data_IF_572323285216
#
_entry.id   IF_572323285216
#
_cell.length_a   1.000
_cell.length_b   1.000
_cell.length_c   1.000
_cell.angle_alpha   90.00
_cell.angle_beta   90.00
_cell.angle_gamma   90.00
#
_symmetry.space_group_name_H-M   'P 1'
#
loop_
_entity.id
_entity.type
_entity.pdbx_description
1 polymer ?
#
# COMPACT_ATOMS: atom_id res chain seq x y z
N UNK A 1 -11.09 -17.14 31.76
CA UNK A 1 -10.27 -15.82 30.93
C UNK A 1 -8.59 -16.60 30.71
N UNK A 2 -8.44 -16.32 29.60
CA UNK A 2 -7.30 -16.72 29.39
C UNK A 2 -5.97 -15.50 29.80
N UNK A 3 -5.00 -16.11 30.09
CA UNK A 3 -4.09 -14.56 30.51
C UNK A 3 -3.66 -14.44 29.34
N UNK A 4 -2.93 -13.49 28.80
CA UNK A 4 -2.63 -13.12 27.36
C UNK A 4 -1.16 -12.46 28.27
N UNK A 5 0.07 -13.52 27.64
CA UNK A 5 1.73 -12.97 28.24
C UNK A 5 1.85 -12.44 26.82
N UNK A 6 3.03 -11.63 27.47
CA UNK A 6 3.99 -10.74 26.71
C UNK A 6 5.42 -11.20 26.47
N UNK A 7 6.13 -11.22 25.42
CA UNK A 7 7.57 -11.29 25.07
C UNK A 7 7.99 -10.41 24.60
N UNK A 8 9.42 -10.02 25.02
CA UNK A 8 9.90 -8.93 23.81
C UNK A 8 11.18 -9.92 22.90
N UNK A 9 11.03 -9.95 21.86
CA UNK A 9 12.08 -10.41 20.89
C UNK A 9 12.94 -9.18 20.01
N UNK A 10 13.96 -9.81 20.33
CA UNK A 10 14.67 -8.72 19.37
C UNK A 10 15.45 -9.61 17.99
N UNK A 11 15.07 -8.86 16.74
CA UNK A 11 15.28 -9.46 15.51
C UNK A 11 16.36 -9.05 15.21
N UNK A 12 17.33 -9.82 14.49
CA UNK A 12 18.71 -9.64 14.52
C UNK A 12 18.85 -8.70 12.83
N UNK A 13 18.11 -9.18 12.34
CA UNK A 13 17.68 -9.13 10.62
C UNK A 13 17.45 -7.44 10.74
N UNK A 14 16.85 -7.03 11.46
CA UNK A 14 15.87 -5.63 11.19
C UNK A 14 16.23 -4.99 12.09
N UNK A 15 17.28 -5.49 13.27
CA UNK A 15 18.14 -4.87 14.00
C UNK A 15 17.47 -3.87 15.14
N UNK A 16 16.06 -4.55 15.40
CA UNK A 16 14.81 -3.93 16.79
C UNK A 16 14.27 -4.98 17.00
N UNK A 17 13.53 -4.27 18.03
CA UNK A 17 12.28 -5.61 18.78
C UNK A 17 11.24 -5.33 19.21
N UNK A 18 10.22 -6.85 19.10
CA UNK A 18 8.98 -6.26 18.84
C UNK A 18 8.66 -6.80 20.29
N UNK A 19 7.21 -6.59 20.26
CA UNK A 19 6.18 -7.35 21.50
C UNK A 19 4.86 -8.42 20.86
N UNK A 20 5.56 -9.75 21.16
CA UNK A 20 4.91 -11.02 21.16
C UNK A 20 3.59 -11.14 22.25
N UNK A 21 2.15 -11.44 21.58
CA UNK A 21 1.61 -12.06 22.57
C UNK A 21 0.91 -13.28 22.55
N UNK A 22 1.00 -14.09 23.63
CA UNK A 22 0.71 -15.44 23.48
C UNK A 22 0.24 -15.66 25.05
N UNK A 23 -1.13 -16.31 24.49
CA UNK A 23 -1.85 -17.56 25.51
C UNK A 23 -1.05 -18.53 25.68
N UNK A 24 -0.91 -18.83 27.23
CA UNK A 24 -0.57 -20.33 27.67
C UNK A 24 -1.64 -21.18 27.56
N UNK A 25 -1.25 -21.81 26.13
CA UNK A 25 -1.99 -23.03 25.58
C UNK A 25 -0.91 -24.28 26.64
N UNK A 26 -1.86 -24.70 27.24
CA UNK A 26 -0.89 -25.79 27.74
C UNK A 26 -0.02 -26.89 26.58
N UNK A 27 0.97 -26.30 26.29
CA UNK A 27 2.06 -27.52 25.41
C UNK A 27 2.84 -28.44 26.12
N UNK A 28 2.68 -29.73 25.84
CA UNK A 28 3.59 -30.83 26.66
C UNK A 28 4.73 -30.54 27.16
N UNK A 29 6.06 -29.99 26.45
CA UNK A 29 6.81 -29.52 26.38
C UNK A 29 7.12 -27.96 27.20
N UNK A 30 6.51 -27.17 27.32
CA UNK A 30 6.34 -25.84 27.90
C UNK A 30 7.16 -25.03 27.03
N UNK A 31 7.20 -24.93 25.87
CA UNK A 31 7.71 -24.52 24.88
C UNK A 31 6.83 -23.73 23.90
N UNK A 32 6.28 -22.15 23.37
CA UNK A 32 5.56 -21.99 22.32
C UNK A 32 6.38 -22.01 21.05
N UNK A 33 5.62 -22.08 20.04
CA UNK A 33 6.64 -21.62 18.81
C UNK A 33 5.73 -20.49 17.57
N UNK A 34 5.59 -19.17 18.12
CA UNK A 34 5.58 -18.09 17.24
C UNK A 34 6.30 -17.70 16.18
N UNK A 35 5.63 -17.29 14.78
CA UNK A 35 5.99 -16.76 14.00
C UNK A 35 5.58 -14.88 13.98
N UNK A 36 6.80 -14.44 13.53
CA UNK A 36 6.40 -13.08 13.08
C UNK A 36 6.69 -12.81 11.69
N UNK A 37 6.04 -12.53 10.56
CA UNK A 37 6.47 -12.16 9.13
C UNK A 37 7.03 -10.49 9.14
N UNK A 38 8.10 -10.84 8.46
CA UNK A 38 8.92 -9.70 7.92
C UNK A 38 8.91 -9.74 6.50
N UNK A 39 9.21 -8.61 5.67
CA UNK A 39 8.66 -8.71 4.44
C UNK A 39 9.63 -9.67 3.54
N UNK A 40 11.07 -10.00 3.75
CA UNK A 40 12.25 -10.92 3.21
C UNK A 40 12.13 -12.00 3.88
N UNK A 41 11.82 -12.38 5.46
CA UNK A 41 12.05 -13.50 5.97
C UNK A 41 10.72 -13.92 7.08
N UNK A 42 10.34 -14.97 7.47
CA UNK A 42 9.70 -15.26 8.67
C UNK A 42 10.63 -15.32 10.07
N UNK A 43 10.53 -14.09 10.90
CA UNK A 43 10.88 -14.66 12.31
C UNK A 43 10.15 -15.87 13.31
N UNK A 44 10.64 -16.82 13.42
CA UNK A 44 10.49 -18.06 13.92
C UNK A 44 10.91 -17.97 15.76
N UNK A 45 10.18 -17.59 16.95
CA UNK A 45 10.41 -17.59 18.06
C UNK A 45 9.91 -19.02 19.32
N UNK A 46 10.67 -18.88 19.85
CA UNK A 46 10.66 -20.30 20.61
C UNK A 46 10.48 -19.71 21.99
N UNK A 47 9.18 -19.65 22.56
CA UNK A 47 9.25 -18.67 23.57
C UNK A 47 8.67 -19.71 25.20
N UNK A 48 9.15 -19.68 26.42
CA UNK A 48 8.75 -20.88 26.93
C UNK A 48 8.00 -20.13 28.13
N UNK A 49 6.74 -20.67 29.02
CA UNK A 49 6.01 -20.46 29.39
C UNK A 49 5.95 -19.20 30.56
N UNK A 50 7.57 -19.32 30.86
CA UNK A 50 8.00 -17.86 31.34
C UNK A 50 7.63 -16.48 30.48
N UNK A 51 8.11 -16.82 29.13
CA UNK A 51 8.20 -15.58 28.08
C UNK A 51 9.22 -15.33 28.03
N UNK A 52 10.05 -16.15 28.53
CA UNK A 52 11.56 -16.26 28.30
C UNK A 52 11.72 -16.63 26.39
N UNK A 53 12.32 -15.48 25.71
CA UNK A 53 12.76 -16.52 24.12
C UNK A 53 13.96 -17.51 24.36
N UNK A 54 13.46 -18.55 24.18
CA UNK A 54 14.80 -19.91 24.26
C UNK A 54 15.12 -19.41 22.81
N UNK A 55 15.00 -19.15 21.62
CA UNK A 55 15.54 -19.65 20.33
C UNK A 55 15.15 -18.49 19.22
N UNK A 56 15.51 -17.63 18.82
CA UNK A 56 15.01 -16.91 17.49
C UNK A 56 16.09 -17.83 16.62
N UNK A 57 15.30 -18.14 15.21
CA UNK A 57 15.58 -18.39 13.90
C UNK A 57 15.13 -17.34 12.54
N UNK A 58 15.60 -16.73 11.94
CA UNK A 58 15.33 -16.30 10.34
C UNK A 58 14.77 -17.42 9.27
N UNK A 59 14.11 -17.32 8.68
CA UNK A 59 13.83 -18.31 7.46
C UNK A 59 13.59 -17.41 6.41
N UNK A 60 14.46 -17.26 5.24
CA UNK A 60 14.71 -16.01 4.35
C UNK A 60 13.04 -17.06 3.24
N UNK A 61 12.07 -15.73 3.52
CA UNK A 61 10.94 -16.46 2.16
C UNK A 61 11.78 -16.42 0.81
N UNK A 62 11.93 -17.42 0.06
CA UNK A 62 12.33 -17.76 -1.23
C UNK A 62 11.79 -17.02 -1.75
N UNK A 63 10.52 -16.55 -1.88
CA UNK A 63 9.84 -15.77 -2.26
C UNK A 63 8.43 -14.33 -1.62
N UNK A 64 8.98 -13.44 -1.73
CA UNK A 64 8.28 -12.41 -0.88
C UNK A 64 7.06 -11.91 -1.67
N UNK A 65 5.96 -12.38 -1.48
CA UNK A 65 4.42 -12.43 -2.53
C UNK A 65 4.54 -10.61 -2.36
N UNK A 66 4.91 -9.54 -1.94
CA UNK A 66 5.04 -8.20 -1.39
C UNK A 66 5.60 -7.80 -2.21
N UNK A 67 7.06 -8.13 -2.32
CA UNK A 67 8.22 -7.87 -3.51
C UNK A 67 7.79 -7.96 -5.02
N UNK A 68 7.28 -9.45 -5.11
CA UNK A 68 6.52 -9.57 -5.94
C UNK A 68 5.44 -8.39 -6.92
N UNK A 69 4.19 -8.66 -5.23
CA UNK A 69 3.33 -7.36 -6.01
C UNK A 69 3.98 -6.30 -6.32
N UNK A 70 5.23 -5.38 -5.61
CA UNK A 70 5.74 -4.61 -5.61
C UNK A 70 6.61 -4.41 -7.74
N UNK A 71 6.73 -5.86 -7.92
CA UNK A 71 7.46 -5.88 -9.22
C UNK A 71 6.57 -5.65 -10.38
N UNK A 72 5.64 -6.35 -10.47
CA UNK A 72 4.19 -6.82 -11.22
C UNK A 72 3.43 -5.34 -11.62
N UNK A 73 3.56 -4.49 -10.38
CA UNK A 73 2.52 -3.13 -10.41
C UNK A 73 3.67 -2.05 -11.04
N UNK A 74 4.68 -2.01 -10.64
CA UNK A 74 6.06 -1.13 -11.21
C UNK A 74 5.64 -1.22 -12.76
N UNK A 75 6.38 -2.53 -13.12
CA UNK A 75 6.28 -3.15 -14.50
C UNK A 75 4.86 -2.87 -15.29
N UNK A 76 3.92 -3.03 -14.79
CA UNK A 76 2.72 -2.37 -15.62
C UNK A 76 2.09 -0.97 -15.38
N UNK A 77 2.82 -0.30 -14.40
CA UNK A 77 2.88 1.23 -14.88
C UNK A 77 3.79 1.82 -15.70
N UNK A 78 5.26 1.06 -15.66
CA UNK A 78 6.32 1.26 -16.98
C UNK A 78 5.59 1.41 -18.50
N UNK A 79 4.94 0.22 -18.41
CA UNK A 79 3.93 -0.31 -19.67
C UNK A 79 2.87 0.70 -19.83
N UNK A 80 1.91 0.89 -19.21
CA UNK A 80 0.65 1.85 -19.23
C UNK A 80 1.48 3.19 -19.72
N UNK A 81 2.89 3.76 -18.79
CA UNK A 81 4.16 4.93 -19.59
C UNK A 81 4.57 4.75 -20.88
N UNK A 82 4.40 3.78 -21.00
CA UNK A 82 5.37 3.57 -22.65
C UNK A 82 3.83 3.72 -24.06
N UNK A 83 2.40 3.35 -23.47
CA UNK A 83 1.79 3.33 -24.51
C UNK A 83 0.89 5.04 -24.58
N UNK A 84 0.70 5.04 -26.04
CA UNK A 84 0.01 6.20 -26.32
C UNK A 84 -1.21 6.60 -25.26
N UNK A 85 -1.62 7.32 -25.02
CA UNK A 85 -2.94 7.73 -24.33
C UNK A 85 -2.85 9.22 -23.72
N UNK A 86 -4.03 9.28 -22.75
CA UNK A 86 -3.67 10.25 -21.80
C UNK A 86 -2.79 10.41 -20.49
N UNK A 87 -2.41 12.10 -20.00
CA UNK A 87 -1.87 11.78 -18.98
C UNK A 87 -2.24 11.33 -17.60
N UNK A 88 -2.18 10.48 -17.26
CA UNK A 88 -2.83 9.81 -15.98
C UNK A 88 -1.78 10.71 -14.53
N UNK A 89 -2.68 10.66 -13.53
CA UNK A 89 -2.81 11.75 -12.28
C UNK A 89 -2.98 10.71 -11.16
N UNK A 90 -2.21 9.92 -10.10
CA UNK A 90 -2.93 9.08 -9.07
C UNK A 90 -2.30 9.66 -7.65
N UNK A 91 -3.19 9.81 -6.60
CA UNK A 91 -3.02 10.57 -5.51
C UNK A 91 -3.57 9.70 -4.84
N UNK A 92 -2.51 9.14 -3.41
CA UNK A 92 -2.44 8.25 -2.94
C UNK A 92 -2.64 8.78 -1.19
N UNK A 93 -3.94 8.94 -1.21
CA UNK A 93 -4.13 10.25 0.63
C UNK A 93 -3.95 9.24 1.70
N UNK A 94 -2.84 9.17 2.79
CA UNK A 94 -2.89 8.66 3.71
C UNK A 94 -1.68 8.64 4.37
N UNK A 95 -1.74 8.66 5.68
CA UNK A 95 -0.60 8.57 6.52
C UNK A 95 -0.25 7.16 7.13
N UNK A 96 -1.26 6.66 6.66
CA UNK A 96 -0.82 4.70 6.83
C UNK A 96 0.81 4.39 6.72
N UNK A 97 1.86 3.79 7.53
CA UNK A 97 3.07 3.90 7.32
C UNK A 97 3.73 2.56 6.64
N UNK A 98 2.78 1.63 6.89
CA UNK A 98 2.94 0.62 5.82
C UNK A 98 2.27 0.85 4.30
N UNK A 99 1.44 1.34 4.07
CA UNK A 99 0.87 1.09 2.88
C UNK A 99 1.71 2.51 2.18
N UNK A 100 2.17 3.67 2.83
CA UNK A 100 3.31 5.11 2.36
C UNK A 100 4.37 4.02 1.55
N UNK A 101 5.04 2.98 2.75
CA UNK A 101 6.15 2.11 2.31
C UNK A 101 5.65 1.36 1.08
N UNK A 102 4.71 0.66 1.27
CA UNK A 102 4.75 0.27 -0.27
C UNK A 102 4.10 0.94 -1.36
N UNK A 103 3.37 1.81 -1.74
CA UNK A 103 3.82 3.04 -2.15
C UNK A 103 5.05 3.45 -2.74
N UNK A 104 5.60 3.77 -1.69
CA UNK A 104 6.93 4.19 -2.32
C UNK A 104 8.07 3.55 -2.55
N UNK A 105 8.13 1.73 -2.54
CA UNK A 105 8.52 0.82 -3.01
C UNK A 105 8.22 0.69 -4.46
N UNK A 106 6.88 0.99 -4.88
CA UNK A 106 6.42 1.08 -6.00
C UNK A 106 7.08 1.89 -6.79
N UNK A 107 7.06 3.04 -6.20
CA UNK A 107 7.64 4.59 -7.07
C UNK A 107 9.33 4.18 -6.91
N UNK A 108 9.82 3.38 -6.52
CA UNK A 108 11.37 3.40 -6.56
C UNK A 108 11.49 2.44 -7.26
N UNK A 109 10.93 1.49 -7.56
CA UNK A 109 11.16 0.07 -8.47
C UNK A 109 10.52 0.96 -9.70
N UNK A 110 9.97 1.25 -10.05
CA UNK A 110 9.42 1.96 -11.61
C UNK A 110 10.28 2.83 -11.90
N UNK A 111 11.24 3.80 -11.11
CA UNK A 111 12.41 4.56 -11.23
C UNK A 111 13.80 3.57 -11.88
N UNK A 112 13.85 2.74 -10.72
CA UNK A 112 15.11 1.77 -10.96
C UNK A 112 15.14 1.19 -12.04
N UNK A 113 13.81 0.46 -12.73
CA UNK A 113 13.20 -0.40 -14.28
C UNK A 113 13.70 0.91 -15.19
N UNK A 114 13.14 2.43 -14.99
CA UNK A 114 13.58 3.15 -15.98
C UNK A 114 14.90 3.45 -16.14
N UNK A 115 15.97 3.38 -15.21
CA UNK A 115 17.38 3.55 -15.31
C UNK A 115 18.15 2.29 -15.75
N UNK A 116 17.47 1.16 -15.26
CA UNK A 116 18.52 0.15 -15.61
C UNK A 116 17.91 -1.01 -16.84
N UNK A 117 17.01 -0.63 -17.87
CA UNK A 117 16.53 -1.12 -18.80
C UNK A 117 17.34 0.13 -20.11
N UNK A 118 18.85 -0.49 -20.53
CA UNK A 118 19.36 -0.12 -21.56
C UNK A 118 19.00 -0.22 -22.61
N UNK A 119 18.29 0.28 -23.38
CA UNK A 119 18.01 0.61 -24.79
C UNK A 119 16.77 1.23 -25.40
N UNK A 120 16.68 2.40 -25.63
CA UNK A 120 15.61 2.57 -26.51
C UNK A 120 14.10 3.83 -25.71
N UNK A 121 14.07 3.56 -23.89
CA UNK A 121 13.63 4.49 -23.32
C UNK A 121 13.25 5.89 -23.36
N UNK A 122 12.32 6.13 -23.82
CA UNK A 122 11.58 7.43 -24.18
C UNK A 122 11.17 8.13 -23.03
N UNK A 123 11.24 7.77 -21.88
CA UNK A 123 10.42 7.94 -20.61
C UNK A 123 11.71 8.44 -19.66
N UNK A 124 11.06 10.30 -19.26
CA UNK A 124 12.02 11.04 -18.09
C UNK A 124 11.18 10.92 -17.29
N UNK A 125 11.72 10.15 -15.84
CA UNK A 125 11.30 10.03 -14.33
C UNK A 125 12.07 10.81 -13.78
N UNK A 126 11.00 11.58 -12.81
CA UNK A 126 11.62 12.57 -11.82
C UNK A 126 10.54 11.73 -10.39
N UNK A 127 11.37 11.74 -9.30
CA UNK A 127 11.21 11.10 -7.80
C UNK A 127 11.41 12.02 -7.19
N UNK A 128 10.60 13.04 -6.27
CA UNK A 128 11.07 14.23 -5.54
C UNK A 128 10.22 13.76 -3.60
N UNK A 129 10.92 13.56 -2.96
CA UNK A 129 10.06 13.68 -1.90
C UNK A 129 10.48 15.06 -0.52
N UNK A 130 9.28 15.45 -0.57
CA UNK A 130 9.30 16.83 0.26
C UNK A 130 8.07 16.69 1.16
N UNK A 131 8.39 16.78 2.83
CA UNK A 131 7.08 17.33 3.66
C UNK A 131 6.35 16.25 3.60
N UNK A 132 6.70 14.45 3.54
CA UNK A 132 5.90 13.39 3.48
C UNK A 132 5.39 13.47 2.43
N UNK A 133 5.30 14.07 1.57
CA UNK A 133 5.17 13.97 0.41
C UNK A 133 5.96 13.25 -0.68
N UNK A 134 5.95 11.79 -1.03
CA UNK A 134 6.61 11.09 -2.67
C UNK A 134 6.25 11.46 -3.92
N UNK A 135 6.79 11.97 -4.74
CA UNK A 135 6.13 11.70 -5.90
C UNK A 135 7.36 11.51 -6.75
N UNK A 136 6.27 10.73 -8.09
CA UNK A 136 7.22 10.35 -9.27
C UNK A 136 6.53 11.49 -10.24
N UNK A 137 6.88 11.80 -11.26
CA UNK A 137 6.89 12.44 -12.00
C UNK A 137 7.32 11.87 -13.73
N UNK A 138 6.79 11.81 -14.69
CA UNK A 138 6.66 11.47 -16.29
C UNK A 138 6.32 12.10 -17.23
N UNK A 139 5.98 11.71 -18.52
CA UNK A 139 5.61 12.62 -19.76
C UNK A 139 4.20 12.18 -19.28
N UNK A 140 3.37 10.98 -18.92
CA UNK A 140 2.16 10.31 -18.95
C UNK A 140 1.74 10.06 -17.82
N UNK A 141 2.59 9.47 -16.51
CA UNK A 141 2.68 8.79 -15.09
C UNK A 141 2.92 10.06 -14.18
N UNK A 142 1.86 10.32 -13.55
CA UNK A 142 2.30 11.02 -11.93
C UNK A 142 1.94 10.00 -10.55
N UNK A 143 2.39 9.50 -9.95
CA UNK A 143 1.79 9.08 -9.16
C UNK A 143 2.52 9.54 -7.84
N UNK A 144 1.74 10.26 -7.01
CA UNK A 144 1.93 11.06 -5.91
C UNK A 144 1.60 10.07 -4.05
N UNK A 145 2.08 9.64 -2.91
CA UNK A 145 1.65 9.74 -1.59
C UNK A 145 1.90 10.58 -0.89
N UNK A 146 0.71 10.97 0.10
CA UNK A 146 0.92 11.56 1.23
C UNK A 146 -0.25 11.82 1.79
N UNK A 147 -0.17 12.50 3.20
CA UNK A 147 -1.39 12.52 4.28
C UNK A 147 -2.16 13.69 3.84
N UNK A 148 -1.90 14.31 2.90
CA UNK A 148 -2.55 15.89 2.60
C UNK A 148 -2.78 15.50 0.98
N UNK A 149 -4.40 16.00 0.67
CA UNK A 149 -4.33 16.24 -0.59
C UNK A 149 -3.66 17.93 -1.32
N UNK A 150 -3.10 17.47 -2.28
CA UNK A 150 -2.54 19.12 -2.53
C UNK A 150 -2.82 18.50 -4.40
N UNK A 151 -3.04 19.88 -4.70
CA UNK A 151 -3.13 20.10 -6.40
C UNK A 151 -1.71 20.56 -6.92
N UNK A 152 -1.60 19.41 -7.67
CA UNK A 152 -0.27 19.61 -8.31
C UNK A 152 -0.69 20.55 -9.32
N UNK A 153 0.56 21.44 -9.12
CA UNK A 153 0.52 22.79 -9.91
C UNK A 153 1.36 22.43 -11.47
N UNK A 154 1.50 20.86 -11.17
CA UNK A 154 1.37 20.66 -12.75
C UNK A 154 0.73 20.64 -14.11
N UNK A 155 0.58 21.87 -14.84
CA UNK A 155 0.02 22.20 -15.84
C UNK A 155 -0.27 20.76 -16.80
N UNK A 156 -0.76 19.52 -16.21
CA UNK A 156 -0.97 18.63 -17.50
C UNK A 156 -2.35 18.50 -17.70
N UNK A 157 -2.73 19.00 -19.00
CA UNK A 157 -3.23 18.95 -20.12
C UNK A 157 -4.44 18.07 -20.15
N UNK A 158 -5.70 17.97 -20.00
CA UNK A 158 -6.74 16.85 -19.27
C UNK A 158 -6.54 15.42 -18.83
N UNK A 159 -5.95 15.68 -18.08
CA UNK A 159 -5.67 14.25 -17.56
C UNK A 159 -6.71 13.47 -16.53
N UNK A 160 -6.41 11.98 -16.54
CA UNK A 160 -7.32 10.80 -16.14
C UNK A 160 -6.77 11.04 -14.83
N UNK A 161 -7.58 11.44 -13.75
CA UNK A 161 -7.42 11.48 -12.54
C UNK A 161 -8.14 10.72 -11.91
N UNK A 162 -6.99 9.92 -10.59
CA UNK A 162 -7.36 8.82 -10.16
C UNK A 162 -6.95 9.41 -8.49
N UNK A 163 -8.02 8.76 -7.33
CA UNK A 163 -7.70 8.54 -5.75
C UNK A 163 -7.58 7.20 -4.81
N UNK A 164 -6.15 7.43 -4.10
CA UNK A 164 -6.52 6.14 -3.66
C UNK A 164 -6.63 6.90 -2.22
N UNK A 165 -7.91 7.10 -1.98
CA UNK A 165 -8.62 7.43 -0.56
C UNK A 165 -8.30 6.59 0.48
N UNK A 166 -7.76 6.68 1.89
CA UNK A 166 -7.72 6.37 3.16
C UNK A 166 -8.76 6.81 4.18
N UNK A 167 -10.15 6.23 4.64
CA UNK A 167 -11.10 6.98 4.74
C UNK A 167 -10.82 7.09 6.26
N UNK A 168 -10.06 6.56 7.00
CA UNK A 168 -9.68 6.82 8.48
C UNK A 168 -8.80 8.22 8.34
N UNK A 169 -7.42 8.26 7.76
CA UNK A 169 -7.44 9.83 7.31
C UNK A 169 -7.93 10.87 7.22
N UNK A 170 -8.92 10.78 6.08
CA UNK A 170 -9.99 11.02 5.55
C UNK A 170 -10.82 12.40 6.80
N UNK A 171 -11.69 11.01 7.79
CA UNK A 171 -12.11 11.72 8.73
C UNK A 171 -11.44 12.46 9.72
N UNK A 172 -10.11 11.78 9.85
CA UNK A 172 -9.14 12.44 10.96
C UNK A 172 -8.84 13.79 10.85
N UNK A 173 -8.80 13.92 9.47
CA UNK A 173 -8.60 15.40 8.85
C UNK A 173 -9.95 16.59 8.84
N UNK A 174 -11.08 15.86 8.92
CA UNK A 174 -12.19 16.34 8.79
C UNK A 174 -12.66 16.98 7.21
N UNK A 175 -12.26 15.72 5.74
CA UNK A 175 -12.20 16.15 4.81
C UNK A 175 -13.63 15.75 4.46
N UNK A 176 -14.64 16.72 4.06
CA UNK A 176 -15.17 16.64 2.56
C UNK A 176 -15.39 15.52 1.92
N UNK A 177 -15.25 14.40 2.06
CA UNK A 177 -14.91 13.35 1.42
C UNK A 177 -15.98 13.54 -0.28
N UNK A 178 -16.87 13.81 -0.19
CA UNK A 178 -17.29 14.11 -1.89
C UNK A 178 -17.36 14.92 -2.47
N UNK A 179 -16.68 16.23 -1.69
CA UNK A 179 -16.71 17.37 -2.63
C UNK A 179 -14.86 16.88 -2.69
N UNK A 180 -14.08 16.37 -1.93
CA UNK A 180 -12.80 15.85 -2.28
C UNK A 180 -12.84 14.84 -3.61
N UNK A 181 -14.03 13.89 -4.13
CA UNK A 181 -14.15 13.02 -4.55
C UNK A 181 -14.42 13.64 -6.37
N UNK A 182 -14.86 15.03 -6.23
CA UNK A 182 -15.58 15.09 -7.40
C UNK A 182 -14.53 15.67 -8.41
N UNK A 183 -13.52 15.85 -7.65
CA UNK A 183 -12.23 16.37 -8.88
C UNK A 183 -11.49 15.05 -9.78
N UNK A 184 -12.15 13.88 -9.05
CA UNK A 184 -11.58 12.83 -10.11
C UNK A 184 -12.11 11.63 -10.73
N UNK A 185 -11.70 11.27 -11.59
CA UNK A 185 -12.26 10.75 -12.68
C UNK A 185 -12.69 8.78 -12.37
N UNK A 186 -12.14 8.54 -11.21
CA UNK A 186 -12.17 7.39 -10.26
C UNK A 186 -11.61 7.00 -8.95
N UNK A 187 -12.44 6.72 -7.97
CA UNK A 187 -11.76 6.25 -6.59
C UNK A 187 -11.33 4.89 -6.39
N UNK A 188 -10.33 5.01 -5.43
CA UNK A 188 -10.79 3.56 -4.59
C UNK A 188 -10.13 4.25 -2.92
N UNK A 189 -11.33 3.96 -2.74
CA UNK A 189 -11.67 4.15 -1.06
C UNK A 189 -10.95 2.58 -0.46
N UNK A 190 -10.19 3.15 0.62
CA UNK A 190 -9.54 2.29 1.48
C UNK A 190 -10.37 2.20 3.05
N UNK A 191 -11.15 1.24 3.67
CA UNK A 191 -11.99 1.61 4.84
C UNK A 191 -11.39 0.71 5.71
N UNK A 192 -11.72 0.49 7.22
CA UNK A 192 -11.43 -0.09 8.44
C UNK A 192 -12.32 -1.44 7.89
N UNK A 193 -12.28 -2.73 7.81
CA UNK A 193 -12.72 -4.38 8.18
C UNK A 193 -14.08 -3.96 8.33
N UNK A 194 -13.88 -3.37 9.76
CA UNK A 194 -15.04 -3.39 10.85
C UNK A 194 -16.59 -2.66 10.33
N UNK A 195 -15.73 -1.62 9.10
CA UNK A 195 -16.73 -0.86 9.08
C UNK A 195 -17.05 -0.66 7.44
N UNK A 196 -16.70 -2.00 6.28
CA UNK A 196 -16.68 -2.08 5.11
C UNK A 196 -17.96 -1.92 4.44
N UNK A 197 -19.14 -3.01 5.17
CA UNK A 197 -20.56 -2.73 4.50
C UNK A 197 -20.63 -1.22 4.61
N UNK A 198 -20.82 -0.85 5.64
CA UNK A 198 -20.96 0.73 6.06
C UNK A 198 -20.48 1.94 5.16
N UNK A 199 -19.60 1.55 5.26
CA UNK A 199 -18.80 2.59 4.05
C UNK A 199 -19.82 2.36 2.32
N UNK A 200 -19.40 1.24 2.33
CA UNK A 200 -19.97 0.46 0.90
C UNK A 200 -21.05 0.85 0.56
N UNK A 201 -22.02 0.96 1.38
CA UNK A 201 -23.41 1.31 1.23
C UNK A 201 -23.50 3.20 1.14
N UNK A 202 -22.93 3.51 2.35
CA UNK A 202 -22.73 4.91 1.96
C UNK A 202 -21.87 5.60 0.72
N UNK A 203 -20.73 5.49 0.20
CA UNK A 203 -20.25 6.19 -1.15
C UNK A 203 -20.95 5.21 -2.07
N UNK A 204 -21.47 4.02 -2.14
CA UNK A 204 -21.38 3.08 -3.91
C UNK A 204 -22.96 4.00 -4.15
N UNK A 205 -23.73 4.88 -3.43
CA UNK A 205 -24.78 5.26 -4.32
C UNK A 205 -24.37 6.72 -4.77
N UNK A 206 -23.21 7.13 -3.81
CA UNK A 206 -22.54 8.47 -4.56
C UNK A 206 -21.73 8.26 -6.16
N UNK A 207 -21.13 7.17 -5.76
CA UNK A 207 -20.30 6.81 -7.04
C UNK A 207 -21.22 6.91 -7.99
N UNK A 208 -22.42 6.20 -8.45
CA UNK A 208 -23.70 5.61 -9.03
C UNK A 208 -23.95 6.77 -9.44
N UNK A 209 -23.92 7.70 -9.02
CA UNK A 209 -25.00 8.69 -9.30
C UNK A 209 -24.34 9.78 -10.13
N UNK A 210 -22.52 9.91 -9.68
CA UNK A 210 -21.88 10.38 -10.84
C UNK A 210 -21.20 9.63 -12.18
N UNK A 211 -21.74 8.36 -11.75
CA UNK A 211 -21.14 7.45 -12.84
C UNK A 211 -19.77 7.46 -12.89
N UNK A 212 -19.15 7.44 -11.75
CA UNK A 212 -17.28 7.47 -11.51
C UNK A 212 -17.44 5.99 -10.78
N UNK A 213 -16.38 5.03 -11.76
CA UNK A 213 -15.83 3.77 -11.33
C UNK A 213 -15.21 4.00 -10.16
N UNK A 214 -15.67 2.98 -9.34
CA UNK A 214 -14.91 2.62 -7.82
C UNK A 214 -14.72 1.33 -7.37
N UNK A 215 -13.41 1.70 -6.17
CA UNK A 215 -13.09 0.41 -5.64
C UNK A 215 -13.51 0.78 -3.83
N UNK A 216 -13.84 0.13 -3.18
CA UNK A 216 -13.69 0.10 -1.51
C UNK A 216 -13.81 -1.30 -1.35
N UNK A 217 -12.57 -1.47 -0.15
CA UNK A 217 -11.75 -2.14 -0.11
C UNK A 217 -11.22 -2.08 1.55
N UNK A 218 -11.26 -2.99 2.43
CA UNK A 218 -10.03 -3.42 3.35
C UNK A 218 -8.53 -3.10 3.18
N UNK A 219 -7.51 -3.10 3.74
CA UNK A 219 -6.79 -3.34 3.60
C UNK A 219 -5.86 -4.89 3.67
N UNK A 220 -6.06 -5.36 2.72
CA UNK A 220 -4.85 -6.53 2.82
C UNK A 220 -3.89 -7.22 1.56
N UNK A 221 -3.23 -8.30 1.50
CA UNK A 221 -2.40 -8.81 0.67
C UNK A 221 -3.59 -8.56 -0.71
N UNK A 222 -4.60 -9.80 -0.43
CA UNK A 222 -5.10 -10.12 -1.80
C UNK A 222 -6.21 -8.14 -2.08
N UNK A 223 -6.59 -7.37 -1.49
CA UNK A 223 -7.07 -6.62 -1.37
C UNK A 223 -6.28 -5.09 -2.30
N UNK A 224 -4.97 -5.40 -2.11
CA UNK A 224 -3.89 -4.75 -2.66
C UNK A 224 -3.47 -5.17 -3.85
N UNK A 225 -3.85 -6.13 -4.41
CA UNK A 225 -3.81 -7.18 -5.93
C UNK A 225 -4.79 -6.25 -6.88
N UNK A 226 -6.00 -6.13 -6.07
CA UNK A 226 -7.40 -6.20 -6.76
C UNK A 226 -7.68 -4.66 -6.60
N UNK A 227 -7.05 -4.04 -6.01
CA UNK A 227 -6.91 -2.52 -6.44
C UNK A 227 -6.37 -2.01 -7.71
N UNK A 228 -5.06 -2.49 -7.84
CA UNK A 228 -3.86 -2.27 -8.91
C UNK A 228 -4.85 -2.82 -10.20
N UNK A 229 -5.24 -4.19 -10.06
CA UNK A 229 -6.11 -4.65 -11.41
C UNK A 229 -6.77 -3.40 -11.98
N UNK A 230 -7.52 -3.19 -10.20
CA UNK A 230 -8.64 -2.08 -10.67
C UNK A 230 -8.47 -0.93 -11.70
N UNK A 231 -7.20 0.17 -10.96
CA UNK A 231 -6.67 0.63 -11.04
C UNK A 231 -6.33 0.49 -13.26
N UNK A 232 -5.44 -0.64 -13.38
CA UNK A 232 -5.07 -0.83 -14.69
C UNK A 232 -6.24 -0.92 -15.33
N UNK A 233 -7.04 -1.13 -14.79
CA UNK A 233 -8.57 -1.69 -15.80
C UNK A 233 -8.63 -0.55 -16.04
N UNK A 234 -9.07 0.81 -15.07
CA UNK A 234 -9.49 2.33 -15.97
C UNK A 234 -8.59 3.10 -16.63
N UNK A 235 -7.17 2.77 -16.44
CA UNK A 235 -6.01 3.64 -17.16
C UNK A 235 -5.68 3.06 -18.33
N UNK A 236 -6.16 1.50 -18.58
CA UNK A 236 -5.54 1.23 -19.84
C UNK A 236 -6.81 1.25 -20.93
N UNK A 237 -8.30 1.35 -20.29
CA UNK A 237 -9.27 1.58 -20.93
C UNK A 237 -9.53 2.93 -21.37
N UNK A 238 -9.20 3.83 -20.82
CA UNK A 238 -8.93 5.53 -21.32
C UNK A 238 -7.44 6.17 -21.97
#
# INVERSE_FOLDING_TARGET
MIAVSKSQVYCEECGRSYWLEFADESTSNGIFQKSLIHNDYVLIVDIDHNGVVRKSKSISIEHDPMASLIDDVAQAFHYVNGEPGEPIVIDCYTSNSQFVKFIQSIIMKMFEQATTNHVEDKFSFSVSTFKQRTSLHSERLHLSVSPYIKNNSINIKDPTKGIILDIMEAEQNKLDIEKTLEDYSWAAVIVPKSKKEGYFHALSSYFKEKETPFFIESLSNNSLKELFDFIFAITLEN
#
